data_IF_900399524374
#
_entry.id   IF_900399524374
#
_cell.length_a   1.000
_cell.length_b   1.000
_cell.length_c   1.000
_cell.angle_alpha   90.00
_cell.angle_beta   90.00
_cell.angle_gamma   90.00
#
_symmetry.space_group_name_H-M   'P 1'
#
loop_
_entity.id
_entity.type
_entity.pdbx_description
1 polymer ?
#
# COMPACT_ATOMS: atom_id res chain seq x y z
N UNK A 1 -8.27 -10.37 -34.26
CA UNK A 1 -7.15 -10.81 -33.25
C UNK A 1 -7.11 -11.93 -32.28
N UNK A 2 -6.27 -13.00 -31.65
CA UNK A 2 -6.61 -14.09 -30.94
C UNK A 2 -6.23 -13.71 -29.96
N UNK A 3 -5.42 -12.70 -29.17
CA UNK A 3 -5.20 -12.34 -27.70
C UNK A 3 -5.33 -10.89 -27.72
N UNK A 4 -5.64 -10.00 -26.59
CA UNK A 4 -5.55 -8.87 -25.94
C UNK A 4 -4.95 -8.94 -24.88
N UNK A 5 -3.58 -7.91 -25.11
CA UNK A 5 -2.42 -7.56 -23.99
C UNK A 5 -2.61 -6.30 -23.42
N UNK A 6 -2.07 -5.36 -22.61
CA UNK A 6 -1.53 -4.77 -22.09
C UNK A 6 -0.15 -4.03 -21.74
N UNK A 7 0.49 -3.33 -22.12
CA UNK A 7 1.40 -2.35 -21.84
C UNK A 7 1.49 -2.54 -19.84
N UNK A 8 2.74 -3.16 -19.35
CA UNK A 8 2.20 -3.24 -17.83
C UNK A 8 3.48 -2.70 -17.66
N UNK A 9 4.15 -2.42 -16.17
CA UNK A 9 4.71 -1.77 -15.43
C UNK A 9 5.44 -2.67 -14.53
N UNK A 10 6.86 -3.10 -14.21
CA UNK A 10 7.30 -3.94 -13.60
C UNK A 10 8.35 -2.76 -12.97
N UNK A 11 8.44 -3.23 -11.18
CA UNK A 11 9.68 -2.05 -11.06
C UNK A 11 10.75 -3.62 -9.96
N UNK A 12 11.41 -2.81 -9.60
CA UNK A 12 12.40 -3.86 -8.57
C UNK A 12 11.75 -3.52 -7.21
N UNK A 13 11.45 -4.98 -6.72
CA UNK A 13 10.96 -5.00 -5.44
C UNK A 13 11.91 -4.40 -4.26
N UNK A 14 12.02 -3.10 -3.69
CA UNK A 14 12.74 -2.76 -2.63
C UNK A 14 12.16 -3.60 -1.84
N UNK A 15 13.00 -4.51 -1.21
CA UNK A 15 12.80 -5.26 0.36
C UNK A 15 13.02 -4.25 1.24
N UNK A 16 12.27 -3.22 1.60
CA UNK A 16 12.22 -2.44 2.94
C UNK A 16 12.51 -3.44 3.99
N UNK A 17 13.20 -3.72 4.90
CA UNK A 17 13.02 -4.51 5.91
C UNK A 17 11.56 -3.21 6.64
N UNK A 18 10.57 -4.16 6.79
CA UNK A 18 9.46 -3.85 7.49
C UNK A 18 9.84 -3.24 8.71
N UNK A 19 10.63 -3.84 9.48
CA UNK A 19 11.11 -3.26 10.84
C UNK A 19 11.79 -1.91 10.51
N UNK A 20 12.76 -1.47 9.84
CA UNK A 20 13.07 -0.39 9.09
C UNK A 20 11.76 0.80 8.58
N UNK A 21 10.85 0.48 8.18
CA UNK A 21 9.72 1.36 7.59
C UNK A 21 8.83 1.51 9.01
N UNK A 22 8.58 0.50 10.11
CA UNK A 22 8.51 0.64 11.21
C UNK A 22 8.50 1.95 12.07
N UNK A 23 10.36 1.73 12.32
CA UNK A 23 10.75 2.39 13.05
C UNK A 23 10.79 3.73 12.23
N UNK A 24 10.99 3.99 10.93
CA UNK A 24 11.09 5.35 10.66
C UNK A 24 9.09 5.94 10.72
N UNK A 25 8.27 5.29 10.84
CA UNK A 25 7.09 5.65 10.88
C UNK A 25 6.65 6.11 12.46
N UNK A 26 7.41 5.40 13.43
CA UNK A 26 7.29 5.47 14.99
C UNK A 26 7.66 6.62 15.37
N UNK A 27 8.81 7.39 14.57
CA UNK A 27 9.61 8.62 14.53
C UNK A 27 8.90 9.95 13.86
N UNK A 28 7.95 9.48 12.77
CA UNK A 28 7.44 10.93 12.30
C UNK A 28 7.05 11.34 13.18
N UNK A 29 6.57 12.58 12.83
CA UNK A 29 6.26 14.12 13.43
C UNK A 29 4.79 13.75 13.63
N UNK A 30 4.16 13.02 12.69
CA UNK A 30 2.40 12.30 12.85
C UNK A 30 2.11 11.68 14.07
N UNK A 31 3.11 10.79 14.18
CA UNK A 31 3.22 9.94 15.40
C UNK A 31 3.51 10.58 16.54
N UNK A 32 4.45 11.19 16.69
CA UNK A 32 4.86 12.38 18.19
C UNK A 32 3.62 12.99 18.40
N UNK A 33 2.66 13.36 17.67
CA UNK A 33 1.24 14.66 17.58
C UNK A 33 0.91 14.06 17.91
N UNK A 34 0.32 12.56 17.95
CA UNK A 34 -0.65 12.16 18.07
C UNK A 34 -0.48 11.14 19.60
N UNK A 35 0.86 10.85 20.30
CA UNK A 35 1.18 10.70 21.09
C UNK A 35 1.51 11.75 22.21
N UNK A 36 1.47 12.49 21.92
CA UNK A 36 1.29 14.14 22.45
C UNK A 36 0.01 14.61 23.17
N UNK A 37 -1.46 14.43 22.07
CA UNK A 37 -2.32 14.36 22.23
C UNK A 37 -3.21 13.26 22.99
N UNK A 38 -2.27 12.61 23.32
CA UNK A 38 -3.09 11.42 23.69
C UNK A 38 -2.26 11.52 25.02
N UNK A 39 -1.29 11.95 25.52
CA UNK A 39 -0.79 12.68 26.80
C UNK A 39 -1.21 13.73 27.72
N UNK A 40 -1.70 14.57 26.22
CA UNK A 40 -2.30 15.84 27.59
C UNK A 40 -4.13 15.53 27.17
N UNK A 41 -4.45 14.49 26.68
CA UNK A 41 -5.79 14.02 27.36
C UNK A 41 -5.99 13.36 28.33
N UNK A 42 -4.82 12.35 28.55
CA UNK A 42 -4.67 11.89 30.01
C UNK A 42 -4.17 12.49 31.03
N UNK A 43 -3.72 13.73 30.83
CA UNK A 43 -2.97 15.09 31.68
C UNK A 43 -4.12 15.75 32.46
N UNK A 44 -5.28 15.99 30.55
CA UNK A 44 -6.77 17.28 31.50
C UNK A 44 -7.32 16.88 31.99
N UNK A 45 -8.10 15.18 31.93
CA UNK A 45 -8.51 14.37 32.15
C UNK A 45 -8.27 14.27 33.63
N UNK A 46 -7.55 13.49 34.10
CA UNK A 46 -6.72 13.65 35.32
C UNK A 46 -6.39 14.53 36.51
N UNK A 47 -6.19 15.84 35.79
CA UNK A 47 -6.16 17.05 36.46
C UNK A 47 -7.45 17.80 36.73
N UNK A 48 -8.57 17.17 35.82
CA UNK A 48 -10.21 18.01 36.06
C UNK A 48 -10.75 17.31 37.45
N UNK A 49 -10.43 15.33 37.71
CA UNK A 49 -10.55 14.42 38.33
C UNK A 49 -10.06 14.86 39.69
N UNK A 50 -8.67 15.11 39.78
CA UNK A 50 -7.93 15.45 40.60
C UNK A 50 -8.37 16.66 41.80
N UNK A 51 -8.77 17.96 40.56
CA UNK A 51 -9.78 18.88 41.13
C UNK A 51 -10.79 18.58 42.35
N UNK A 52 -11.32 17.87 41.58
CA UNK A 52 -12.80 17.58 42.29
C UNK A 52 -12.83 16.95 43.37
N UNK A 53 -11.84 15.79 43.58
CA UNK A 53 -11.97 14.73 44.31
C UNK A 53 -10.80 15.24 45.51
N UNK A 54 -9.75 16.14 45.50
CA UNK A 54 -8.40 15.95 46.03
C UNK A 54 -9.60 16.78 47.26
N UNK A 55 -10.45 17.32 47.71
CA UNK A 55 -11.32 17.89 48.85
C UNK A 55 -11.79 17.07 50.04
N UNK A 56 -12.48 15.41 48.70
CA UNK A 56 -13.44 14.47 49.09
C UNK A 56 -12.64 13.42 49.80
N UNK A 57 -11.58 13.23 48.88
CA UNK A 57 -10.98 11.57 48.72
C UNK A 57 -9.65 11.49 48.65
N UNK A 58 -9.23 12.13 50.19
CA UNK A 58 -7.53 12.57 50.06
C UNK A 58 -6.99 11.36 50.61
N UNK A 59 -7.32 9.89 50.74
CA UNK A 59 -6.50 8.41 50.52
C UNK A 59 -6.47 8.10 49.26
N UNK A 60 -7.07 8.51 48.14
CA UNK A 60 -6.60 8.15 46.89
C UNK A 60 -5.86 8.97 45.91
N UNK A 61 -6.36 10.20 46.37
CA UNK A 61 -6.14 11.86 45.38
C UNK A 61 -5.51 12.82 46.59
N UNK A 62 -4.09 13.23 46.37
CA UNK A 62 -3.30 13.70 47.60
C UNK A 62 -3.67 14.99 47.13
N UNK A 63 -3.94 15.96 48.58
CA UNK A 63 -4.52 17.16 48.04
C UNK A 63 -2.98 18.13 47.81
N UNK A 64 -1.91 18.08 47.62
CA UNK A 64 -0.81 18.83 47.19
C UNK A 64 -0.50 18.43 45.68
N UNK A 65 0.60 19.10 44.96
CA UNK A 65 0.77 19.19 43.53
C UNK A 65 0.89 17.83 43.19
N UNK A 66 1.18 17.41 44.02
CA UNK A 66 2.00 15.54 43.53
C UNK A 66 0.75 15.09 43.82
N UNK A 67 -0.69 15.20 43.84
CA UNK A 67 -1.72 14.75 43.56
C UNK A 67 -1.96 14.56 41.83
N UNK A 68 -2.03 15.24 41.50
CA UNK A 68 -1.81 15.81 40.02
C UNK A 68 -1.27 14.45 39.46
N UNK A 69 -0.22 14.06 39.66
CA UNK A 69 0.46 12.40 39.50
C UNK A 69 -0.52 11.56 39.83
N UNK A 70 -1.49 11.57 40.72
CA UNK A 70 -2.63 10.40 41.23
C UNK A 70 -3.48 10.50 39.93
N UNK A 71 -4.13 11.74 39.64
CA UNK A 71 -5.10 11.60 38.68
C UNK A 71 -4.69 11.61 37.00
N UNK A 72 -3.27 11.78 36.83
CA UNK A 72 -2.86 10.97 36.16
C UNK A 72 -2.66 9.66 35.46
N UNK A 73 -2.50 9.18 36.97
CA UNK A 73 -2.29 7.51 36.71
C UNK A 73 -3.77 6.89 36.36
N UNK A 74 -4.45 7.50 37.58
CA UNK A 74 -5.74 7.13 37.54
C UNK A 74 -6.42 7.12 35.80
N UNK A 75 -6.37 8.54 35.69
CA UNK A 75 -6.68 8.52 34.22
C UNK A 75 -5.78 7.75 32.88
N UNK A 76 -4.78 7.43 32.83
CA UNK A 76 -4.19 6.54 32.31
C UNK A 76 -4.67 5.07 32.42
N UNK A 77 -4.79 4.65 33.49
CA UNK A 77 -5.14 3.50 33.99
C UNK A 77 -6.66 2.75 33.18
N UNK A 78 -6.93 3.67 33.39
CA UNK A 78 -8.72 3.93 32.87
C UNK A 78 -8.86 3.90 31.42
N UNK A 79 -7.83 4.65 30.69
CA UNK A 79 -7.62 4.75 29.22
C UNK A 79 -7.17 3.48 28.79
N UNK A 80 -6.21 2.84 29.48
CA UNK A 80 -5.99 1.67 29.09
C UNK A 80 -6.56 0.99 29.60
N UNK A 81 -7.98 0.58 30.30
CA UNK A 81 -8.84 -0.53 30.51
C UNK A 81 -7.98 -1.27 31.53
N UNK A 82 -7.18 -0.87 32.47
CA UNK A 82 -6.54 -1.82 32.84
C UNK A 82 -6.74 -2.19 34.30
N UNK A 83 -7.44 -0.54 34.73
CA UNK A 83 -8.74 -0.52 35.72
C UNK A 83 -8.00 -0.87 37.38
N UNK A 84 -6.89 -1.04 37.93
CA UNK A 84 -6.04 -1.58 38.93
C UNK A 84 -7.40 -1.20 39.93
N UNK A 85 -8.25 -0.33 40.51
CA UNK A 85 -9.13 -0.31 41.17
C UNK A 85 -8.30 0.46 42.39
N UNK A 86 -7.09 0.72 42.54
CA UNK A 86 -6.43 1.78 43.52
C UNK A 86 -6.70 3.20 43.72
N UNK A 87 -7.38 3.59 42.76
CA UNK A 87 -8.22 5.04 42.82
C UNK A 87 -9.58 4.88 42.12
N UNK A 88 -10.35 5.82 42.88
CA UNK A 88 -11.57 5.92 41.70
C UNK A 88 -12.51 7.03 42.66
N UNK A 89 -13.12 7.49 41.70
CA UNK A 89 -13.91 8.48 41.97
C UNK A 89 -14.85 8.70 43.07
N UNK A 90 -15.10 9.48 44.20
CA UNK A 90 -16.20 9.08 45.17
C UNK A 90 -17.27 9.97 45.58
N UNK A 91 -16.92 10.95 44.81
CA UNK A 91 -17.69 12.03 44.53
C UNK A 91 -18.56 11.81 43.16
N UNK A 92 -20.39 12.33 43.57
CA UNK A 92 -21.11 12.34 42.67
C UNK A 92 -20.84 12.71 40.87
N UNK A 93 -19.56 14.00 41.06
CA UNK A 93 -19.71 14.94 40.30
C UNK A 93 -18.07 14.39 39.52
N UNK A 94 -17.62 13.59 40.74
CA UNK A 94 -16.36 12.87 39.97
C UNK A 94 -16.53 11.87 39.29
N UNK A 95 -17.69 11.04 39.51
CA UNK A 95 -18.43 9.92 39.31
C UNK A 95 -18.82 10.43 37.30
N UNK A 96 -19.36 11.60 37.65
CA UNK A 96 -19.67 11.88 36.11
C UNK A 96 -18.93 12.25 35.13
N UNK A 97 -17.54 12.91 36.03
CA UNK A 97 -16.57 13.13 35.08
C UNK A 97 -15.67 11.76 34.68
N UNK A 98 -15.91 10.92 35.73
CA UNK A 98 -15.01 9.31 35.01
C UNK A 98 -16.26 9.01 33.70
N UNK A 99 -16.85 8.78 33.91
CA UNK A 99 -18.30 8.35 32.41
C UNK A 99 -17.68 9.25 31.24
N UNK A 100 -18.09 10.43 31.19
CA UNK A 100 -17.47 11.15 30.01
C UNK A 100 -16.07 10.57 29.94
N UNK A 101 -14.99 10.29 31.15
CA UNK A 101 -13.97 10.09 30.55
C UNK A 101 -13.56 8.51 29.58
N UNK A 102 -14.59 7.87 30.32
CA UNK A 102 -14.53 6.50 29.73
C UNK A 102 -14.76 6.33 28.08
N UNK A 103 -15.38 7.13 28.18
CA UNK A 103 -16.34 7.64 26.43
C UNK A 103 -15.25 7.89 25.55
N UNK A 104 -14.47 9.03 26.29
CA UNK A 104 -14.30 9.97 25.61
C UNK A 104 -12.41 8.99 25.52
N UNK A 105 -12.35 8.33 26.24
CA UNK A 105 -11.48 7.24 26.22
C UNK A 105 -11.15 6.36 24.38
N UNK A 106 -12.66 5.60 24.82
CA UNK A 106 -12.48 4.62 23.73
C UNK A 106 -12.21 5.28 22.48
N UNK A 107 -12.95 6.63 22.13
CA UNK A 107 -12.77 6.99 21.36
C UNK A 107 -11.22 7.34 20.83
N UNK A 108 -10.54 8.11 21.64
CA UNK A 108 -9.24 8.28 20.99
C UNK A 108 -8.27 7.38 20.77
N UNK A 109 -8.65 6.07 21.71
CA UNK A 109 -8.21 4.51 21.83
C UNK A 109 -7.97 4.29 20.03
N UNK A 110 -9.59 4.39 19.71
CA UNK A 110 -10.10 3.98 18.04
C UNK A 110 -9.35 4.54 17.11
N UNK A 111 -9.37 6.04 17.73
CA UNK A 111 -8.53 7.19 15.92
C UNK A 111 -7.24 6.93 16.34
N UNK A 112 -6.57 6.59 17.57
CA UNK A 112 -5.41 6.42 17.50
C UNK A 112 -4.72 4.72 16.58
N UNK A 113 -5.99 3.98 16.96
CA UNK A 113 -5.28 2.13 16.54
C UNK A 113 -5.55 2.53 14.78
N UNK A 114 -6.56 3.25 13.80
CA UNK A 114 -6.94 3.40 12.59
C UNK A 114 -5.94 4.33 12.23
N UNK A 115 -5.35 5.15 12.57
CA UNK A 115 -4.44 5.83 12.17
C UNK A 115 -2.92 5.48 12.26
N UNK A 116 -2.73 4.89 12.99
CA UNK A 116 -1.32 3.69 13.08
C UNK A 116 -1.55 2.57 11.82
N UNK A 117 -2.37 2.13 11.88
CA UNK A 117 -2.93 0.88 10.95
C UNK A 117 -3.07 1.89 9.37
N UNK A 118 -3.62 2.87 9.32
CA UNK A 118 -3.51 3.41 8.04
C UNK A 118 -1.99 4.27 7.62
N UNK A 119 -1.23 4.52 8.53
CA UNK A 119 0.09 4.62 8.50
C UNK A 119 1.03 3.85 8.14
N UNK A 120 0.62 2.51 8.45
CA UNK A 120 1.46 1.27 7.85
C UNK A 120 1.18 0.49 6.45
N UNK A 121 -0.35 0.42 6.58
CA UNK A 121 -0.91 0.35 4.65
C UNK A 121 -0.09 1.27 3.82
N UNK A 122 -0.30 2.87 4.23
CA UNK A 122 0.08 3.66 3.24
C UNK A 122 1.91 3.08 3.06
N UNK A 123 2.30 3.10 4.06
CA UNK A 123 3.80 2.83 3.69
C UNK A 123 4.46 1.39 3.17
N UNK A 124 3.73 0.36 3.49
CA UNK A 124 3.78 -0.72 2.40
C UNK A 124 3.39 -0.50 0.58
N UNK A 125 2.47 0.61 0.45
CA UNK A 125 2.30 1.41 -1.16
C UNK A 125 3.96 1.97 -1.50
N UNK A 126 4.63 1.35 -1.64
CA UNK A 126 5.74 1.63 -2.55
C UNK A 126 5.60 2.36 -3.90
N UNK A 127 5.40 3.82 -3.61
CA UNK A 127 5.52 4.75 -4.54
C UNK A 127 5.11 4.02 -5.77
N UNK A 128 3.17 4.14 -5.90
CA UNK A 128 3.09 3.11 -6.52
C UNK A 128 2.71 3.73 -8.04
N UNK A 129 3.46 3.92 -9.17
CA UNK A 129 2.67 4.06 -10.45
C UNK A 129 1.43 3.60 -10.47
N UNK A 130 0.87 4.18 -10.22
CA UNK A 130 -0.69 4.01 -10.23
C UNK A 130 -1.43 4.55 -11.79
N UNK A 131 -0.76 5.96 -12.22
CA UNK A 131 -1.41 6.45 -13.61
C UNK A 131 -0.39 6.80 -14.50
N UNK A 132 -0.53 7.27 -15.35
CA UNK A 132 0.41 7.74 -16.75
C UNK A 132 1.18 9.11 -16.03
N UNK A 133 0.47 10.20 -15.10
CA UNK A 133 1.10 11.06 -14.50
C UNK A 133 2.73 10.56 -13.75
N UNK A 134 1.85 9.90 -12.63
CA UNK A 134 2.87 9.17 -11.67
C UNK A 134 4.39 8.25 -12.88
N UNK A 135 4.00 7.41 -14.00
CA UNK A 135 5.04 7.07 -14.58
C UNK A 135 5.88 8.29 -15.60
N UNK A 136 5.06 9.26 -16.02
CA UNK A 136 6.03 10.35 -16.09
C UNK A 136 7.19 11.28 -15.39
N UNK A 137 6.58 11.22 -13.77
CA UNK A 137 7.27 11.66 -12.58
C UNK A 137 8.48 10.66 -12.14
N UNK A 138 8.25 9.55 -12.67
CA UNK A 138 9.32 8.50 -12.27
C UNK A 138 10.29 8.50 -12.66
N UNK A 139 11.89 8.17 -12.20
CA UNK A 139 13.21 8.36 -12.88
C UNK A 139 13.32 7.33 -13.17
N UNK A 140 14.70 7.02 -13.56
CA UNK A 140 14.95 5.20 -14.15
C UNK A 140 14.11 4.44 -15.25
N UNK A 141 13.75 5.05 -15.87
CA UNK A 141 12.43 3.92 -16.37
C UNK A 141 13.56 3.26 -17.69
N UNK A 142 13.17 1.60 -17.54
CA UNK A 142 13.80 1.21 -18.77
C UNK A 142 12.69 0.44 -19.63
N UNK A 143 13.32 0.23 -21.06
CA UNK A 143 12.08 -0.51 -22.22
C UNK A 143 13.07 -1.28 -22.90
N UNK A 144 12.74 -1.88 -23.92
CA UNK A 144 12.60 -2.38 -24.92
C UNK A 144 13.03 -1.90 -26.68
N UNK A 145 14.11 -2.20 -27.57
CA UNK A 145 14.18 -1.32 -28.62
C UNK A 145 13.40 -1.97 -29.45
N UNK A 146 12.61 -0.77 -30.33
CA UNK A 146 11.81 -1.51 -32.05
C UNK A 146 10.20 -1.90 -31.04
N UNK A 147 10.06 -1.87 -29.62
CA UNK A 147 8.97 -2.57 -28.79
C UNK A 147 7.53 -1.83 -29.44
N UNK A 148 6.49 -2.21 -29.02
CA UNK A 148 5.84 -1.46 -28.72
C UNK A 148 5.19 0.04 -27.35
N UNK A 149 6.12 -0.66 -26.52
CA UNK A 149 6.61 0.12 -25.22
C UNK A 149 7.43 1.13 -25.54
N UNK A 150 8.46 1.19 -26.26
CA UNK A 150 8.95 2.42 -26.98
C UNK A 150 8.01 3.31 -27.96
N UNK A 151 7.48 2.69 -28.47
CA UNK A 151 6.61 3.75 -29.24
C UNK A 151 5.33 4.18 -28.40
N UNK A 152 4.64 3.99 -27.34
CA UNK A 152 4.25 3.95 -26.30
C UNK A 152 4.61 5.05 -25.68
N UNK A 153 5.75 4.86 -25.51
CA UNK A 153 6.71 6.47 -23.89
C UNK A 153 6.99 6.90 -25.16
N UNK A 154 7.80 6.98 -26.31
CA UNK A 154 7.69 8.60 -27.47
C UNK A 154 6.47 9.14 -27.03
N UNK A 155 5.45 8.76 -27.54
CA UNK A 155 4.19 9.04 -27.70
C UNK A 155 3.50 9.84 -26.77
N UNK A 156 4.00 9.32 -25.33
CA UNK A 156 3.47 10.34 -24.35
C UNK A 156 4.69 10.98 -23.77
N UNK A 157 5.56 11.63 -24.41
CA UNK A 157 7.08 12.01 -23.61
C UNK A 157 7.76 12.19 -22.59
N UNK A 158 7.76 10.33 -22.48
CA UNK A 158 8.44 10.01 -21.44
C UNK A 158 9.71 9.43 -22.39
N UNK A 159 11.05 9.72 -21.60
CA UNK A 159 12.07 9.67 -22.19
C UNK A 159 12.69 8.25 -21.30
N UNK A 160 12.90 6.97 -21.62
CA UNK A 160 13.55 5.86 -20.63
C UNK A 160 15.42 6.22 -20.64
N UNK A 161 15.79 6.14 -19.99
CA UNK A 161 17.08 6.08 -19.25
C UNK A 161 17.87 4.91 -19.72
N UNK A 162 17.04 3.63 -19.65
CA UNK A 162 18.08 3.08 -20.14
C UNK A 162 16.66 2.43 -21.63
N UNK A 163 17.04 1.36 -22.17
CA UNK A 163 16.73 0.86 -23.65
C UNK A 163 17.78 -0.66 -23.76
N UNK A 164 16.97 -1.47 -24.04
CA UNK A 164 17.53 -3.06 -23.71
C UNK A 164 17.39 -3.88 -25.17
N UNK A 165 17.72 -4.55 -25.71
CA UNK A 165 17.45 -5.30 -27.09
C UNK A 165 16.75 -5.90 -26.65
N UNK A 166 16.94 -7.15 -25.27
CA UNK A 166 15.82 -8.09 -25.24
C UNK A 166 15.25 -7.99 -23.67
N UNK A 167 13.80 -8.05 -23.70
CA UNK A 167 12.89 -8.17 -22.23
C UNK A 167 13.99 -9.09 -21.11
N UNK A 168 14.15 -9.73 -21.41
CA UNK A 168 15.22 -10.79 -20.53
C UNK A 168 16.12 -10.41 -20.07
N UNK A 169 17.00 -9.73 -20.42
CA UNK A 169 18.18 -8.72 -20.46
C UNK A 169 17.65 -7.62 -18.75
N UNK A 170 16.21 -6.66 -19.42
CA UNK A 170 15.84 -6.13 -19.10
C UNK A 170 15.20 -6.06 -17.29
N UNK A 171 14.78 -7.24 -17.62
CA UNK A 171 14.40 -7.68 -16.07
C UNK A 171 15.48 -8.07 -14.90
N UNK A 172 16.68 -8.89 -15.41
CA UNK A 172 17.74 -9.47 -15.17
C UNK A 172 18.20 -7.68 -14.43
N UNK A 173 18.47 -6.99 -15.22
CA UNK A 173 18.57 -5.21 -15.26
C UNK A 173 17.95 -4.77 -13.86
N UNK A 174 16.39 -4.81 -14.20
CA UNK A 174 15.33 -4.76 -12.72
C UNK A 174 15.65 -5.39 -11.59
N UNK A 175 16.27 -6.76 -11.69
CA UNK A 175 16.45 -7.47 -10.51
C UNK A 175 17.58 -7.64 -9.70
N UNK A 176 18.26 -6.73 -10.75
CA UNK A 176 19.81 -6.12 -10.29
C UNK A 176 19.48 -5.19 -9.72
N UNK A 177 18.35 -4.28 -9.64
CA UNK A 177 18.57 -2.82 -9.42
C UNK A 177 19.15 -1.62 -10.52
N UNK A 178 19.31 -1.87 -11.77
CA UNK A 178 19.98 -0.87 -12.33
C UNK A 178 18.81 -0.23 -12.92
N UNK A 179 18.22 -0.68 -13.04
CA UNK A 179 16.81 0.37 -13.19
C UNK A 179 15.53 0.18 -12.07
N UNK A 180 14.67 1.15 -11.77
CA UNK A 180 13.85 0.97 -11.23
C UNK A 180 12.32 0.76 -11.21
N UNK A 181 12.73 0.88 -13.00
CA UNK A 181 11.08 0.55 -13.45
C UNK A 181 11.36 -0.24 -14.95
N UNK A 182 10.19 -1.12 -15.68
CA UNK A 182 10.54 -1.42 -16.39
C UNK A 182 9.27 -1.23 -17.17
N UNK A 183 9.17 -0.69 -18.62
CA UNK A 183 7.62 -0.92 -18.81
C UNK A 183 7.87 -1.53 -20.41
N UNK A 184 7.43 -2.50 -20.55
CA UNK A 184 6.60 -3.46 -21.57
C UNK A 184 5.49 -4.32 -21.58
N UNK A 185 5.41 -5.49 -22.47
CA UNK A 185 3.73 -5.90 -22.75
C UNK A 185 3.71 -6.55 -21.51
N UNK A 186 2.54 -6.66 -20.46
CA UNK A 186 2.07 -7.15 -19.20
C UNK A 186 2.24 -8.48 -19.23
N UNK A 187 1.50 -9.60 -20.35
CA UNK A 187 1.50 -10.66 -20.49
C UNK A 187 3.21 -11.71 -20.59
N UNK A 188 3.96 -10.61 -21.27
CA UNK A 188 5.09 -11.17 -21.70
C UNK A 188 5.88 -10.92 -20.05
N UNK A 189 6.28 -9.65 -19.35
CA UNK A 189 6.29 -9.41 -18.26
C UNK A 189 6.11 -10.73 -16.73
N UNK A 190 4.74 -10.77 -17.56
CA UNK A 190 4.40 -12.07 -16.23
C UNK A 190 4.55 -13.43 -16.06
N UNK A 191 4.56 -13.53 -17.71
CA UNK A 191 5.04 -14.69 -17.85
C UNK A 191 6.75 -14.74 -17.58
N UNK A 192 7.55 -13.99 -18.16
CA UNK A 192 9.04 -14.31 -17.85
C UNK A 192 9.44 -14.09 -16.32
N UNK A 193 8.55 -13.39 -15.57
CA UNK A 193 8.74 -13.38 -13.97
C UNK A 193 8.89 -14.40 -12.98
N UNK A 194 7.91 -15.50 -13.54
CA UNK A 194 7.49 -16.87 -13.36
C UNK A 194 8.45 -17.35 -13.46
N UNK A 195 8.54 -17.78 -15.27
CA UNK A 195 9.95 -18.89 -15.74
C UNK A 195 10.88 -18.11 -14.88
N UNK A 196 11.33 -17.01 -14.97
CA UNK A 196 13.04 -17.07 -14.11
C UNK A 196 12.88 -17.06 -12.49
N UNK A 197 11.93 -16.82 -12.10
CA UNK A 197 11.69 -17.23 -10.53
C UNK A 197 12.16 -16.01 -10.13
N UNK A 198 11.75 -14.59 -10.64
CA UNK A 198 12.12 -13.02 -10.40
C UNK A 198 11.21 -12.92 -9.37
N UNK A 199 10.57 -13.44 -8.94
CA UNK A 199 8.67 -12.94 -7.85
C UNK A 199 9.76 -12.30 -6.82
N UNK A 200 10.26 -12.77 -6.13
CA UNK A 200 11.12 -12.35 -4.99
C UNK A 200 11.61 -10.76 -4.92
N UNK A 201 12.25 -10.42 -6.37
CA UNK A 201 13.34 -9.10 -6.48
C UNK A 201 12.30 -8.37 -7.36
N UNK A 202 11.49 -8.78 -8.48
CA UNK A 202 10.45 -7.87 -9.10
C UNK A 202 8.72 -7.68 -8.81
N UNK A 203 7.97 -7.01 -8.83
CA UNK A 203 6.76 -7.12 -8.44
C UNK A 203 6.12 -6.09 -10.21
N UNK A 204 5.21 -7.00 -10.74
CA UNK A 204 4.25 -6.22 -11.47
C UNK A 204 3.48 -5.56 -11.16
N UNK A 205 2.94 -4.32 -11.45
CA UNK A 205 1.68 -3.75 -10.56
C UNK A 205 0.74 -4.14 -11.39
N UNK A 206 0.03 -3.53 -11.10
CA UNK A 206 -1.82 -3.96 -10.94
C UNK A 206 -2.10 -2.88 -12.68
N UNK A 207 -1.23 -2.23 -12.27
CA UNK A 207 -1.75 -0.98 -13.59
C UNK A 207 -1.71 -1.78 -14.84
N UNK A 208 -2.68 -1.15 -16.09
CA UNK A 208 -1.93 -1.37 -17.71
C UNK A 208 -2.63 -0.32 -18.43
N UNK A 209 -1.57 -0.39 -19.26
CA UNK A 209 -1.51 0.54 -20.43
C UNK A 209 -2.22 0.04 -21.90
N UNK A 210 -2.12 1.02 -22.61
CA UNK A 210 -2.30 0.70 -23.95
C UNK A 210 -2.56 -0.34 -24.61
N UNK A 211 -4.09 -0.68 -24.64
CA UNK A 211 -4.62 -1.85 -24.81
C UNK A 211 -3.83 -2.48 -26.23
N UNK A 212 -3.51 -3.73 -26.69
CA UNK A 212 -3.10 -4.01 -27.45
C UNK A 212 -3.17 -5.47 -28.15
N UNK A 213 -3.79 -5.37 -29.56
CA UNK A 213 -4.34 -6.88 -30.08
C UNK A 213 -3.19 -7.60 -30.83
N UNK A 214 -3.03 -8.89 -29.95
CA UNK A 214 -2.01 -9.55 -30.66
C UNK A 214 -3.20 -10.47 -31.86
N UNK A 215 -2.53 -10.54 -33.32
CA UNK A 215 -3.11 -10.76 -34.48
C UNK A 215 -2.15 -11.07 -35.47
N UNK A 216 -2.36 -12.59 -36.37
CA UNK A 216 -1.66 -12.72 -37.42
C UNK A 216 -1.90 -11.83 -38.66
N UNK A 217 -1.04 -11.79 -39.26
CA UNK A 217 -0.14 -10.78 -40.41
C UNK A 217 -0.49 -11.64 -41.75
N UNK A 218 -1.28 -11.45 -42.65
CA UNK A 218 -1.23 -11.66 -44.01
C UNK A 218 -1.60 -10.81 -45.12
N UNK A 219 -0.69 -11.07 -46.43
CA UNK A 219 -0.89 -10.10 -47.44
C UNK A 219 -2.33 -9.43 -47.44
N UNK A 220 -2.57 -8.38 -47.95
CA UNK A 220 -3.81 -8.00 -48.05
C UNK A 220 -4.97 -8.40 -48.86
N UNK A 221 -4.70 -9.59 -49.49
CA UNK A 221 -5.39 -9.83 -50.79
C UNK A 221 -5.20 -11.43 -50.63
N UNK A 222 -4.93 -11.67 -49.47
CA UNK A 222 -4.78 -13.43 -49.26
C UNK A 222 -6.43 -13.80 -48.62
N UNK A 223 -6.54 -15.18 -49.94
CA UNK A 223 -7.81 -15.60 -49.63
C UNK A 223 -7.48 -16.24 -48.57
N UNK A 224 -7.03 -16.69 -47.78
CA UNK A 224 -6.83 -17.22 -45.90
C UNK A 224 -7.15 -16.17 -45.71
N UNK A 225 -7.46 -15.32 -45.24
CA UNK A 225 -8.38 -14.65 -44.16
C UNK A 225 -9.75 -15.18 -44.25
N UNK A 226 -10.37 -15.76 -45.27
CA UNK A 226 -11.84 -16.38 -44.96
C UNK A 226 -12.43 -17.40 -44.49
N UNK A 227 -11.17 -18.05 -44.64
CA UNK A 227 -11.13 -19.75 -44.06
C UNK A 227 -10.58 -19.53 -42.65
N UNK A 228 -9.22 -18.34 -42.21
CA UNK A 228 -8.74 -18.64 -40.39
C UNK A 228 -9.30 -17.92 -39.71
N UNK A 229 -10.00 -16.20 -40.57
CA UNK A 229 -11.06 -16.02 -39.10
C UNK A 229 -11.85 -16.49 -38.65
N UNK A 230 -13.13 -17.46 -39.29
CA UNK A 230 -13.89 -18.00 -38.84
C UNK A 230 -13.16 -19.23 -38.10
N UNK A 231 -12.37 -19.74 -38.23
CA UNK A 231 -11.90 -21.03 -37.37
C UNK A 231 -10.90 -20.74 -36.29
N UNK A 232 -10.32 -19.36 -36.41
CA UNK A 232 -9.58 -18.53 -34.92
C UNK A 232 -10.56 -18.19 -34.55
N UNK A 233 -11.81 -17.81 -34.68
CA UNK A 233 -13.06 -17.41 -33.94
C UNK A 233 -13.81 -18.73 -32.88
N UNK A 234 -13.86 -19.93 -33.95
CA UNK A 234 -14.12 -21.14 -33.64
C UNK A 234 -13.43 -21.65 -32.07
N UNK A 235 -11.71 -21.21 -32.64
CA UNK A 235 -10.83 -21.78 -31.70
C UNK A 235 -10.84 -21.01 -30.09
N UNK A 236 -10.96 -19.64 -30.27
CA UNK A 236 -10.99 -18.82 -29.24
C UNK A 236 -11.74 -18.78 -28.05
N UNK A 237 -12.95 -19.50 -28.81
CA UNK A 237 -14.60 -19.62 -27.81
C UNK A 237 -14.16 -21.33 -27.03
N UNK A 238 -13.29 -22.17 -27.54
CA UNK A 238 -13.30 -23.77 -27.38
C UNK A 238 -12.58 -23.46 -25.70
N UNK A 239 -13.21 -24.40 -24.64
CA UNK A 239 -12.60 -24.51 -23.23
C UNK A 239 -10.82 -24.84 -23.62
N UNK A 240 -10.49 -25.85 -24.47
CA UNK A 240 -9.08 -25.83 -24.52
C UNK A 240 -8.05 -24.56 -25.42
N UNK A 241 -8.85 -23.63 -25.58
CA UNK A 241 -7.98 -22.00 -25.68
C UNK A 241 -8.01 -21.59 -24.19
N UNK A 242 -8.99 -22.31 -23.28
CA UNK A 242 -8.99 -20.92 -21.95
C UNK A 242 -7.40 -22.00 -20.93
N UNK A 243 -7.82 -23.24 -21.34
CA UNK A 243 -6.93 -23.99 -20.38
C UNK A 243 -5.29 -24.01 -21.31
N UNK A 244 -5.02 -23.78 -22.58
CA UNK A 244 -3.96 -23.47 -22.73
C UNK A 244 -3.23 -21.71 -22.11
N UNK A 245 -4.16 -20.74 -22.28
CA UNK A 245 -3.87 -19.70 -21.25
C UNK A 245 -3.41 -19.84 -19.96
N UNK A 246 -4.28 -20.46 -19.42
CA UNK A 246 -3.96 -21.34 -18.17
C UNK A 246 -2.64 -21.69 -18.08
N UNK A 247 -2.37 -22.81 -18.65
CA UNK A 247 -0.98 -22.90 -18.65
C UNK A 247 0.09 -22.20 -18.57
N UNK A 248 0.02 -21.23 -19.85
CA UNK A 248 1.10 -20.41 -20.01
C UNK A 248 0.68 -19.18 -18.59
N UNK A 249 -0.25 -19.15 -18.09
CA UNK A 249 -0.14 -17.98 -16.42
C UNK A 249 -0.80 -17.07 -17.46
N UNK A 250 -1.66 -17.16 -18.17
CA UNK A 250 -2.03 -15.82 -19.20
C UNK A 250 -3.64 -15.38 -18.36
N UNK A 251 -4.10 -14.40 -18.15
CA UNK A 251 -5.50 -14.89 -18.22
C UNK A 251 -6.10 -13.68 -19.36
N UNK A 252 -7.44 -13.98 -19.32
CA UNK A 252 -8.67 -13.02 -20.36
C UNK A 252 -9.32 -12.11 -19.34
N UNK A 253 -8.44 -10.82 -19.42
CA UNK A 253 -9.58 -9.71 -18.63
C UNK A 253 -11.04 -9.64 -19.33
#
# INVERSE_FOLDING_TARGET
PFYVSFLGVATSQAQQSQVRVFLHNFFSLQFLRLILLLVLTIFVFGTILWLVERRHNRRQFRPNIIGLFDGFWWSAVTMTTVGYGDKAPKTKLGRGIAMVWMFTAILVISGFTATVASTLTVSSLSRNIEDLQDLRNTQDIASVHGSSSEAFLKQNEIKPQAMFEDVENALLALAARKTEVLVYDKTVLDYLIGKMQLESKTVLLPISFNQQYKSFFLPKNSKHLEWINPLLVRKINQKSWQELLQDYNLHIE
#
